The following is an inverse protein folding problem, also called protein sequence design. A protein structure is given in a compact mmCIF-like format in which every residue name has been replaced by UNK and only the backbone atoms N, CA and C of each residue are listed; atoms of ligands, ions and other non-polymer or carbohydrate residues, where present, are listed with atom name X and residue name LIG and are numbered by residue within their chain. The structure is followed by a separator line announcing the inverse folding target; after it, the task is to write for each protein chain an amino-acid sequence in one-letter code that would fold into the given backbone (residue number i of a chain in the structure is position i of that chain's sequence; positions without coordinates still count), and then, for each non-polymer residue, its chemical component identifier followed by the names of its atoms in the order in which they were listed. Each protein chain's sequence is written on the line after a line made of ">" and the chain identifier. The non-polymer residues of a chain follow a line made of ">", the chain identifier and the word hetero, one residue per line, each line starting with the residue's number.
data_IF_100802418860
#
_entry.id   IF_100802418860
#
_cell.length_a   1.000
_cell.length_b   1.000
_cell.length_c   1.000
_cell.angle_alpha   90.00
_cell.angle_beta   90.00
_cell.angle_gamma   90.00
#
_symmetry.space_group_name_H-M   'P 1'
#
loop_
_entity.id
_entity.type
_entity.pdbx_description
1 polymer ?
#
# COMPACT_ATOMS: atom_id res chain seq x y z
N UNK A 1 3.90 -8.86 16.90
CA UNK A 1 4.45 -9.25 15.89
C UNK A 1 5.60 -8.49 15.08
N UNK A 2 6.87 -8.76 15.41
CA UNK A 2 7.95 -8.11 14.56
C UNK A 2 7.71 -8.09 13.08
N UNK A 3 8.71 -7.11 11.96
CA UNK A 3 8.00 -6.99 11.12
C UNK A 3 8.71 -8.14 10.09
N UNK A 4 9.31 -8.77 10.67
CA UNK A 4 9.81 -10.52 10.29
C UNK A 4 8.56 -11.30 10.23
N UNK A 5 8.17 -11.56 11.40
CA UNK A 5 6.87 -12.57 11.20
C UNK A 5 5.49 -12.16 10.83
N UNK A 6 5.61 -10.78 10.32
CA UNK A 6 4.44 -10.11 9.83
C UNK A 6 4.70 -10.44 8.26
N UNK A 7 6.05 -10.78 7.82
CA UNK A 7 6.50 -10.58 6.56
C UNK A 7 6.29 -11.88 5.99
N UNK A 8 6.77 -13.00 7.08
CA UNK A 8 6.52 -14.52 6.73
C UNK A 8 5.14 -14.49 6.95
N UNK A 9 4.32 -14.45 7.56
CA UNK A 9 2.48 -14.35 7.61
C UNK A 9 2.01 -14.05 6.36
N UNK A 10 2.26 -12.78 5.87
CA UNK A 10 1.45 -12.66 4.73
C UNK A 10 2.37 -13.35 3.67
N UNK A 11 3.52 -14.30 3.44
CA UNK A 11 3.72 -14.44 2.15
C UNK A 11 3.36 -16.01 2.15
N UNK A 12 2.75 -16.61 3.86
CA UNK A 12 2.37 -18.00 4.00
C UNK A 12 0.90 -17.95 3.70
N UNK A 13 0.15 -16.88 3.88
CA UNK A 13 -0.93 -17.03 4.03
C UNK A 13 -1.87 -16.25 2.69
N UNK A 14 -1.17 -15.45 2.03
CA UNK A 14 -2.00 -14.24 1.16
C UNK A 14 -0.57 -14.21 -0.27
N UNK A 15 -1.32 -14.00 -0.62
CA UNK A 15 -0.55 -13.76 -2.17
C UNK A 15 0.60 -12.34 -2.20
N UNK A 16 0.06 -11.17 -1.01
CA UNK A 16 0.97 -10.00 -1.20
C UNK A 16 0.00 -9.04 -0.59
N UNK A 17 0.09 -7.77 0.19
CA UNK A 17 -0.54 -6.78 0.99
C UNK A 17 0.13 -5.91 0.07
N UNK A 18 -0.54 -4.45 -0.56
CA UNK A 18 -0.76 -3.80 -1.70
C UNK A 18 -1.43 -2.26 -0.64
N UNK A 19 -0.65 -1.50 -0.76
CA UNK A 19 -0.70 -0.04 -0.14
C UNK A 19 -0.45 1.01 -1.20
N UNK A 20 -1.64 2.16 -1.90
CA UNK A 20 -0.85 2.35 -2.78
C UNK A 20 -1.92 4.08 -2.46
N UNK A 21 -1.45 5.00 -2.61
CA UNK A 21 -1.93 6.29 -2.28
C UNK A 21 -3.22 6.83 -3.99
N UNK A 22 -3.76 6.55 -4.04
CA UNK A 22 -4.97 6.89 -5.29
C UNK A 22 -5.60 8.66 -5.06
N UNK A 23 -5.69 8.99 -6.24
CA UNK A 23 -6.14 10.40 -6.42
C UNK A 23 -7.48 10.55 -7.55
N UNK A 24 -8.46 10.75 -7.50
CA UNK A 24 -9.34 10.79 -8.57
C UNK A 24 -9.65 12.22 -8.60
N UNK A 25 -9.76 12.70 -9.60
CA UNK A 25 -10.43 14.63 -10.37
C UNK A 25 -11.42 14.00 -9.78
N UNK A 26 -12.25 15.58 -9.41
CA UNK A 26 -13.86 15.55 -9.37
C UNK A 26 -14.47 15.69 -10.57
N UNK A 27 -15.14 14.77 -11.35
CA UNK A 27 -16.21 15.05 -12.13
C UNK A 27 -17.13 16.14 -12.49
N UNK A 28 -16.76 17.49 -12.70
CA UNK A 28 -17.78 18.64 -12.69
C UNK A 28 -19.43 18.22 -13.46
N UNK A 29 -20.39 18.28 -12.69
CA UNK A 29 -21.63 18.03 -12.96
C UNK A 29 -22.45 18.92 -13.94
N UNK A 30 -22.16 20.17 -13.69
CA UNK A 30 -22.92 21.08 -14.25
C UNK A 30 -21.92 22.48 -14.55
N UNK A 31 -21.99 23.06 -15.73
CA UNK A 31 -21.43 24.21 -16.12
C UNK A 31 -20.49 25.37 -15.24
N UNK A 32 -19.53 24.80 -14.43
CA UNK A 32 -18.64 25.54 -13.66
C UNK A 32 -17.65 24.25 -13.34
N UNK A 33 -16.33 24.61 -14.22
CA UNK A 33 -15.14 23.85 -14.33
C UNK A 33 -14.28 23.85 -13.05
N UNK A 34 -14.75 23.89 -12.23
CA UNK A 34 -13.87 23.55 -10.36
C UNK A 34 -12.69 22.64 -10.43
N UNK A 35 -11.89 22.56 -11.58
CA UNK A 35 -10.77 21.60 -11.47
C UNK A 35 -9.87 21.73 -10.67
N UNK A 36 -10.13 22.44 -8.94
CA UNK A 36 -9.32 22.62 -7.77
C UNK A 36 -9.58 21.17 -7.09
N UNK A 37 -11.33 20.65 -6.90
CA UNK A 37 -11.11 19.29 -6.29
C UNK A 37 -10.97 18.17 -6.45
N UNK A 38 -10.37 17.26 -5.90
CA UNK A 38 -9.70 16.02 -6.10
C UNK A 38 -9.97 15.12 -4.61
N UNK A 39 -10.62 13.87 -5.10
CA UNK A 39 -10.56 12.75 -3.80
C UNK A 39 -9.24 12.45 -3.77
N UNK A 40 -8.65 12.10 -2.56
CA UNK A 40 -7.82 11.26 -2.05
C UNK A 40 -8.00 10.11 -1.31
N UNK A 41 -7.20 8.77 -1.17
CA UNK A 41 -7.56 8.08 -0.78
C UNK A 41 -6.58 7.23 -1.06
N UNK A 42 -6.45 5.83 0.15
CA UNK A 42 -5.60 5.01 0.09
C UNK A 42 -6.22 3.59 -0.63
N UNK A 43 -5.76 3.22 -1.20
CA UNK A 43 -6.14 2.05 -2.07
C UNK A 43 -5.29 0.55 -1.26
N UNK A 44 -6.20 -0.09 -0.75
CA UNK A 44 -5.69 -1.36 -0.57
C UNK A 44 -5.91 -2.62 -0.77
N UNK A 45 -5.16 -3.58 -1.44
CA UNK A 45 -5.04 -4.36 -1.94
C UNK A 45 -4.43 -5.58 -1.76
N UNK A 46 -4.98 -7.08 -1.54
CA UNK A 46 -4.43 -8.04 -1.54
C UNK A 46 -5.75 -9.37 -1.85
N UNK A 47 -5.33 -10.39 -2.19
CA UNK A 47 -5.19 -11.99 -2.21
C UNK A 47 -4.81 -13.02 -1.69
N UNK A 48 -5.94 -13.90 -1.24
CA UNK A 48 -5.68 -15.40 -0.82
C UNK A 48 -5.99 -16.27 -1.33
N UNK A 49 -5.67 -17.56 -1.14
CA UNK A 49 -6.50 -18.61 -1.25
C UNK A 49 -7.80 -18.42 -0.46
N UNK A 50 -9.28 -19.47 -0.85
CA UNK A 50 -10.17 -19.16 -0.19
C UNK A 50 -9.52 -20.50 1.26
N UNK A 51 -9.22 -21.42 1.43
CA UNK A 51 -8.47 -21.84 2.56
C UNK A 51 -8.12 -20.79 3.65
N UNK A 52 -7.51 -19.92 3.36
CA UNK A 52 -6.52 -18.92 3.60
C UNK A 52 -7.58 -17.85 4.34
N UNK A 53 -9.06 -17.79 4.17
CA UNK A 53 -9.43 -16.36 4.20
C UNK A 53 -9.60 -16.37 6.07
N UNK A 54 -9.69 -17.23 6.65
CA UNK A 54 -9.48 -16.58 8.57
C UNK A 54 -8.19 -16.11 8.26
N UNK A 55 -7.23 -16.31 8.21
CA UNK A 55 -5.87 -16.33 8.39
C UNK A 55 -5.74 -14.81 8.12
N UNK A 56 -6.27 -14.64 6.65
CA UNK A 56 -5.99 -13.40 5.79
C UNK A 56 -6.59 -12.06 6.28
N UNK A 57 -8.06 -11.95 6.87
CA UNK A 57 -8.58 -11.18 8.04
C UNK A 57 -7.92 -10.89 9.03
N UNK A 58 -7.45 -11.60 9.68
CA UNK A 58 -6.67 -11.58 10.79
C UNK A 58 -5.34 -10.87 10.73
N UNK A 59 -4.42 -11.12 9.68
CA UNK A 59 -3.83 -10.11 8.99
C UNK A 59 -3.98 -9.10 9.22
N UNK A 60 -4.83 -8.44 8.64
CA UNK A 60 -5.81 -7.21 7.89
C UNK A 60 -5.77 -6.90 9.44
N UNK A 61 -6.73 -7.50 10.18
CA UNK A 61 -7.07 -7.12 12.10
C UNK A 61 -5.71 -6.46 12.05
N UNK A 62 -4.93 -7.22 12.28
CA UNK A 62 -3.75 -7.09 13.03
C UNK A 62 -2.81 -5.68 12.33
N UNK A 63 -2.95 -5.54 10.99
CA UNK A 63 -2.21 -4.44 10.38
C UNK A 63 -2.53 -3.22 10.71
N UNK A 64 -4.26 -3.23 11.22
CA UNK A 64 -4.90 -1.50 11.34
C UNK A 64 -4.65 -1.61 13.00
N UNK A 65 -5.09 -2.61 13.57
CA UNK A 65 -5.41 -2.55 14.96
C UNK A 65 -3.88 -1.93 15.81
N UNK A 66 -3.26 -2.46 15.56
CA UNK A 66 -1.10 -2.65 16.01
C UNK A 66 -0.54 -2.52 15.50
N UNK A 67 -0.55 -1.40 14.36
CA UNK A 67 1.33 -1.08 13.70
C UNK A 67 2.19 -0.50 14.62
N UNK A 68 3.29 -1.11 14.59
CA UNK A 68 4.53 -0.78 15.27
C UNK A 68 5.08 0.29 14.58
N UNK A 69 5.25 1.53 14.82
CA UNK A 69 5.93 2.57 14.16
C UNK A 69 7.62 3.25 15.07
N UNK A 70 7.25 2.07 16.33
CA UNK A 70 8.59 2.41 16.77
C UNK A 70 10.32 2.05 16.67
N UNK A 71 9.68 0.96 15.26
CA UNK A 71 11.06 0.74 14.53
C UNK A 71 12.02 1.50 13.46
N UNK A 72 12.56 2.61 14.23
CA UNK A 72 13.15 3.97 13.19
C UNK A 72 13.87 2.83 12.46
N UNK A 73 14.75 1.84 12.72
CA UNK A 73 15.74 1.35 11.84
C UNK A 73 15.14 0.87 10.61
N UNK A 74 14.45 0.22 10.71
CA UNK A 74 13.28 -0.45 9.42
C UNK A 74 12.92 0.94 8.27
N UNK A 75 12.70 1.71 9.35
CA UNK A 75 11.80 2.79 8.48
C UNK A 75 12.94 3.56 7.94
N UNK A 76 14.23 3.79 7.98
CA UNK A 76 15.20 4.14 7.61
C UNK A 76 15.77 3.41 6.21
N UNK A 77 15.94 2.05 6.43
CA UNK A 77 15.70 1.35 5.50
C UNK A 77 14.88 1.36 4.43
N UNK A 78 13.64 1.57 4.54
CA UNK A 78 12.61 1.25 3.81
C UNK A 78 12.18 2.65 2.83
N UNK A 79 13.02 3.99 3.27
CA UNK A 79 12.91 5.30 2.62
C UNK A 79 14.45 4.99 1.89
N UNK A 80 15.43 4.60 2.26
CA UNK A 80 16.77 4.51 1.45
C UNK A 80 16.05 3.75 0.42
N UNK A 81 15.74 2.26 0.64
CA UNK A 81 15.21 1.01 -0.63
C UNK A 81 14.51 2.24 -1.84
N UNK A 82 13.27 2.97 -0.84
CA UNK A 82 12.51 3.55 -2.21
C UNK A 82 13.26 4.69 -3.04
N UNK A 83 14.22 5.63 -2.36
CA UNK A 83 14.80 6.57 -2.56
C UNK A 83 15.64 5.68 -3.86
N UNK A 84 16.34 5.05 -3.75
CA UNK A 84 17.38 4.09 -4.40
C UNK A 84 16.83 3.61 -5.55
N UNK A 85 15.27 2.94 -5.45
CA UNK A 85 14.68 2.33 -6.02
C UNK A 85 14.05 3.31 -7.39
N UNK A 86 14.03 4.41 -7.35
CA UNK A 86 13.19 5.50 -8.01
C UNK A 86 14.09 6.27 -9.08
N UNK A 87 15.40 6.33 -8.13
CA UNK A 87 16.64 6.71 -9.33
C UNK A 87 17.38 5.98 -9.95
N UNK A 88 16.73 4.82 -9.72
CA UNK A 88 17.28 3.63 -10.89
C UNK A 88 16.35 3.80 -12.46
N UNK A 89 17.86 4.31 -13.41
CA UNK A 89 16.71 4.53 -14.50
C UNK A 89 16.06 3.13 -15.08
N UNK A 90 15.21 2.32 -14.58
CA UNK A 90 14.36 1.50 -14.64
C UNK A 90 12.81 2.08 -14.23
N UNK A 91 12.89 2.66 -13.62
CA UNK A 91 11.42 3.77 -13.27
C UNK A 91 11.00 4.57 -14.37
N UNK A 92 11.44 4.87 -15.78
CA UNK A 92 10.76 5.75 -16.63
C UNK A 92 10.13 5.21 -17.76
N UNK A 93 9.68 4.10 -17.51
CA UNK A 93 8.68 2.93 -18.44
C UNK A 93 7.37 2.65 -17.67
N UNK A 94 7.28 2.80 -16.44
CA UNK A 94 5.85 2.95 -15.74
C UNK A 94 4.82 3.95 -15.45
N UNK A 95 5.16 5.22 -16.56
CA UNK A 95 4.12 6.38 -16.93
C UNK A 95 3.43 6.59 -18.08
N UNK A 96 2.81 5.13 -18.43
CA UNK A 96 1.70 4.77 -19.08
C UNK A 96 0.53 4.18 -19.12
N UNK A 97 -0.04 5.59 -18.48
CA UNK A 97 -2.09 5.22 -18.91
C UNK A 97 -2.51 7.21 -18.53
#
# INVERSE_FOLDING_TARGET
>A
MSYSEMSQAIELHTGGFDASPFVTPKIPSCSKTEFSSASRQIHLSSYCLESKIPNFFELWSKLFRSPDWSDQERLSTLIQMSAAGEWSANAISDSGK
#
